data_IF_703173476633
#
_entry.id   IF_703173476633
#
_cell.length_a   1.000
_cell.length_b   1.000
_cell.length_c   1.000
_cell.angle_alpha   90.00
_cell.angle_beta   90.00
_cell.angle_gamma   90.00
#
_symmetry.space_group_name_H-M   'P 1'
#
loop_
_entity.id
_entity.type
_entity.pdbx_description
1 polymer ?
#
# COMPACT_ATOMS: atom_id res chain seq x y z
N UNK A 1 12.07 0.53 4.44
CA UNK A 1 12.51 -0.59 4.45
C UNK A 1 11.30 -1.10 3.79
N UNK A 2 11.36 -2.47 3.06
CA UNK A 2 10.28 -3.10 3.26
C UNK A 2 10.01 -4.18 3.87
N UNK A 3 9.13 -4.15 4.45
CA UNK A 3 8.96 -5.42 5.77
C UNK A 3 8.08 -6.64 5.13
N UNK A 4 8.79 -7.42 4.18
CA UNK A 4 8.57 -8.73 3.88
C UNK A 4 8.76 -9.66 4.79
N UNK A 5 7.55 -10.97 4.73
CA UNK A 5 8.15 -12.17 5.38
C UNK A 5 7.58 -13.53 4.63
N UNK A 6 8.41 -14.53 4.37
CA UNK A 6 8.26 -15.30 3.79
C UNK A 6 7.83 -16.67 4.37
N UNK A 7 7.35 -17.32 4.03
CA UNK A 7 7.19 -18.90 4.29
C UNK A 7 6.92 -20.01 3.18
N UNK A 8 7.82 -20.86 3.35
CA UNK A 8 7.95 -21.68 2.06
C UNK A 8 8.35 -23.20 2.76
N UNK A 9 7.49 -24.23 2.26
CA UNK A 9 7.78 -25.54 2.93
C UNK A 9 8.88 -26.64 2.35
N UNK A 10 10.00 -26.69 2.74
CA UNK A 10 10.64 -27.52 2.14
C UNK A 10 10.40 -28.75 1.55
N UNK A 11 11.01 -28.65 0.30
CA UNK A 11 10.81 -29.56 -0.91
C UNK A 11 11.25 -31.05 -0.82
N UNK A 12 11.89 -31.62 0.57
CA UNK A 12 12.07 -32.24 1.19
C UNK A 12 11.45 -33.15 1.70
N UNK A 13 10.05 -32.42 2.37
CA UNK A 13 9.39 -32.91 2.76
C UNK A 13 9.57 -33.42 4.58
N UNK A 14 10.59 -33.27 4.82
CA UNK A 14 11.47 -34.03 5.75
C UNK A 14 12.23 -32.25 6.79
N UNK A 15 12.75 -31.49 6.04
CA UNK A 15 13.46 -31.05 6.62
C UNK A 15 12.41 -29.86 7.21
N UNK A 16 12.75 -28.94 8.53
CA UNK A 16 11.65 -27.40 8.75
C UNK A 16 11.10 -26.63 7.63
N UNK A 17 10.16 -26.47 7.50
CA UNK A 17 9.80 -24.78 6.77
C UNK A 17 10.93 -23.74 7.38
N UNK A 18 10.97 -23.06 5.74
CA UNK A 18 11.54 -22.33 5.68
C UNK A 18 10.89 -20.73 5.92
N UNK A 19 10.94 -20.16 6.84
CA UNK A 19 10.94 -18.84 7.24
C UNK A 19 11.56 -17.60 7.53
N UNK A 20 11.31 -16.88 6.16
CA UNK A 20 12.60 -15.84 6.34
C UNK A 20 11.53 -14.23 6.99
N UNK A 21 12.17 -13.57 7.35
CA UNK A 21 11.91 -11.90 7.67
C UNK A 21 12.63 -11.05 7.92
N UNK A 22 12.74 -10.10 7.32
CA UNK A 22 12.91 -9.15 6.84
C UNK A 22 14.64 -9.25 6.70
N UNK A 23 14.73 -10.85 5.44
CA UNK A 23 15.99 -10.92 4.64
C UNK A 23 16.62 -12.04 5.75
N UNK A 24 16.13 -12.53 7.13
CA UNK A 24 16.71 -13.55 8.06
C UNK A 24 15.92 -14.33 8.12
N UNK A 25 16.61 -15.49 8.30
CA UNK A 25 15.54 -17.13 9.15
C UNK A 25 15.26 -16.67 9.88
N UNK A 26 14.51 -17.23 10.62
CA UNK A 26 13.12 -17.30 11.72
C UNK A 26 13.70 -18.95 12.34
N UNK A 27 14.47 -19.23 13.38
CA UNK A 27 14.72 -20.39 13.71
C UNK A 27 13.85 -20.58 15.04
N UNK A 28 13.41 -19.55 15.61
CA UNK A 28 12.69 -18.96 17.19
C UNK A 28 10.90 -19.76 16.69
N UNK A 29 10.80 -20.92 17.19
CA UNK A 29 9.76 -21.43 17.19
C UNK A 29 8.34 -20.06 17.77
N UNK A 30 9.00 -19.46 18.70
CA UNK A 30 7.42 -18.37 18.89
C UNK A 30 7.35 -17.95 18.18
N UNK A 31 8.71 -16.89 17.41
CA UNK A 31 8.63 -15.83 16.41
C UNK A 31 7.55 -16.33 14.84
N UNK A 32 8.18 -17.68 14.78
CA UNK A 32 7.49 -18.37 13.83
C UNK A 32 6.27 -18.88 13.90
N UNK A 33 5.59 -19.01 14.50
CA UNK A 33 4.17 -19.10 15.37
C UNK A 33 3.57 -17.65 14.81
N UNK A 34 4.35 -16.89 15.81
CA UNK A 34 3.38 -15.07 15.76
C UNK A 34 3.39 -14.90 14.18
N UNK A 35 4.36 -15.28 13.49
CA UNK A 35 3.90 -15.20 12.02
C UNK A 35 2.84 -15.53 11.21
N UNK A 36 3.16 -17.08 11.63
CA UNK A 36 1.98 -17.84 10.90
C UNK A 36 0.82 -17.44 11.10
N UNK A 37 0.41 -16.81 12.64
CA UNK A 37 -0.94 -16.57 12.50
C UNK A 37 -1.21 -15.12 12.30
N UNK A 38 -0.31 -14.46 12.05
CA UNK A 38 -0.86 -13.05 11.49
C UNK A 38 -0.53 -12.97 9.72
N UNK A 39 -0.46 -14.34 9.15
CA UNK A 39 -0.55 -14.36 8.32
C UNK A 39 -2.58 -15.27 7.79
N UNK A 40 -2.68 -15.73 8.83
CA UNK A 40 -3.60 -16.54 8.93
C UNK A 40 -5.01 -15.43 9.67
N UNK A 41 -4.50 -14.58 10.06
CA UNK A 41 -5.24 -13.86 10.39
C UNK A 41 -6.28 -12.52 8.82
N UNK A 42 -5.23 -12.47 7.83
CA UNK A 42 -5.83 -11.73 6.63
C UNK A 42 -7.14 -12.18 6.01
N UNK A 43 -7.95 -12.19 6.76
CA UNK A 43 -9.56 -12.79 6.42
C UNK A 43 -9.79 -12.14 5.12
N UNK A 44 -9.26 -11.83 4.43
CA UNK A 44 -9.61 -11.45 2.88
C UNK A 44 -10.38 -12.35 2.01
N UNK A 45 -11.16 -11.80 0.97
CA UNK A 45 -11.59 -12.38 -0.26
C UNK A 45 -10.55 -12.98 -1.30
N UNK A 46 -10.18 -13.97 -1.75
CA UNK A 46 -9.08 -14.92 -2.32
C UNK A 46 -9.31 -14.15 -3.59
N UNK A 47 -8.75 -13.54 -4.27
CA UNK A 47 -8.36 -12.45 -5.55
C UNK A 47 -6.66 -13.35 -6.43
N UNK A 48 -7.65 -14.05 -7.53
CA UNK A 48 -6.44 -14.29 -8.81
C UNK A 48 -6.07 -13.60 -9.42
N UNK A 49 -4.38 -13.17 -9.34
CA UNK A 49 -4.46 -12.49 -10.29
C UNK A 49 -3.51 -13.54 -11.34
N UNK A 50 -4.31 -13.20 -12.53
CA UNK A 50 -3.94 -14.02 -13.62
C UNK A 50 -2.45 -13.38 -14.45
N UNK A 51 -1.57 -14.44 -14.73
CA UNK A 51 -0.16 -14.27 -15.31
C UNK A 51 -0.30 -15.06 -16.39
N UNK A 52 0.12 -15.38 -17.61
CA UNK A 52 0.25 -15.72 -19.06
C UNK A 52 1.36 -16.89 -18.35
N UNK A 53 0.43 -17.99 -17.67
CA UNK A 53 1.45 -19.06 -17.24
C UNK A 53 1.60 -19.55 -15.70
N UNK A 54 1.25 -18.53 -14.72
CA UNK A 54 1.22 -18.48 -13.61
C UNK A 54 -0.20 -18.01 -13.00
N UNK A 55 -0.72 -18.44 -11.81
CA UNK A 55 -1.68 -18.21 -11.06
C UNK A 55 -0.75 -17.82 -10.03
N UNK A 56 -0.67 -16.26 -9.54
CA UNK A 56 -0.55 -15.83 -7.94
C UNK A 56 -2.03 -15.35 -7.40
N UNK A 57 -2.04 -15.82 -6.32
CA UNK A 57 -3.65 -15.98 -5.58
C UNK A 57 -2.58 -14.36 -4.26
N UNK A 58 -3.73 -13.56 -4.33
CA UNK A 58 -3.53 -12.57 -3.41
C UNK A 58 -5.11 -12.66 -2.62
N UNK A 59 -4.69 -12.39 -0.66
CA UNK A 59 -5.61 -11.91 0.11
C UNK A 59 -5.26 -10.66 0.30
N UNK A 60 -5.72 -9.64 0.55
CA UNK A 60 -5.59 -8.23 0.94
C UNK A 60 -6.56 -7.90 1.63
N UNK A 61 -5.92 -6.98 3.08
CA UNK A 61 -7.04 -6.57 3.90
C UNK A 61 -6.31 -5.25 4.25
N UNK A 62 -6.28 -4.14 3.97
CA UNK A 62 -5.89 -2.77 4.47
C UNK A 62 -5.03 -3.07 5.91
N UNK A 63 -3.59 -2.73 5.96
CA UNK A 63 -2.78 -2.42 5.04
C UNK A 63 -2.04 -3.85 5.08
N UNK A 64 -2.46 -4.96 5.25
CA UNK A 64 -1.87 -6.06 4.99
C UNK A 64 -2.25 -7.21 3.86
N UNK A 65 -1.15 -8.02 3.25
CA UNK A 65 -1.42 -8.34 2.11
C UNK A 65 -0.72 -9.92 2.39
N UNK A 66 -1.16 -10.72 1.47
CA UNK A 66 -0.75 -11.89 1.42
C UNK A 66 -0.85 -12.62 0.26
N UNK A 67 0.33 -12.75 -0.77
CA UNK A 67 0.59 -13.69 -1.93
C UNK A 67 0.84 -15.12 -1.64
N UNK A 68 -0.05 -15.77 -2.61
CA UNK A 68 0.44 -17.44 -2.45
C UNK A 68 1.03 -17.81 -4.15
N UNK A 69 2.50 -17.56 -4.47
CA UNK A 69 3.42 -18.15 -5.41
C UNK A 69 3.59 -18.87 -5.55
N UNK A 70 3.29 -19.93 -7.18
CA UNK A 70 3.32 -21.36 -7.38
C UNK A 70 4.87 -21.56 -7.89
N UNK A 71 5.96 -21.99 -7.34
CA UNK A 71 7.15 -22.09 -8.19
C UNK A 71 7.30 -23.12 -8.98
N UNK A 72 8.58 -23.09 -9.82
CA UNK A 72 8.70 -24.05 -10.78
C UNK A 72 8.81 -25.25 -10.33
N UNK A 73 9.78 -25.20 -9.29
CA UNK A 73 10.20 -27.07 -8.65
C UNK A 73 9.16 -27.56 -7.88
N UNK A 74 9.03 -28.99 -7.57
CA UNK A 74 8.08 -29.61 -7.22
C UNK A 74 8.74 -30.41 -5.99
N UNK A 75 7.77 -30.88 -5.23
CA UNK A 75 8.35 -31.36 -3.70
C UNK A 75 8.75 -32.69 -4.14
N UNK A 76 9.50 -33.98 -3.54
CA UNK A 76 9.64 -35.44 -3.38
C UNK A 76 8.53 -35.63 -3.94
N UNK A 77 7.04 -35.28 -3.88
CA UNK A 77 6.31 -35.66 -3.64
C UNK A 77 5.31 -35.62 -5.24
N UNK A 78 5.83 -34.79 -6.18
CA UNK A 78 5.65 -34.39 -7.29
C UNK A 78 4.54 -33.22 -7.01
N UNK A 79 4.38 -32.73 -5.88
CA UNK A 79 3.58 -31.37 -6.08
C UNK A 79 4.22 -30.30 -6.04
N UNK A 80 3.75 -29.13 -6.37
CA UNK A 80 3.59 -27.88 -6.23
C UNK A 80 3.08 -27.18 -5.08
N UNK A 81 4.35 -26.83 -4.62
CA UNK A 81 4.93 -25.97 -2.85
C UNK A 81 5.05 -24.84 -2.82
N UNK A 82 3.85 -24.04 -2.82
CA UNK A 82 3.65 -22.77 -2.71
C UNK A 82 4.91 -21.73 -1.93
N UNK A 83 4.84 -20.86 -2.16
CA UNK A 83 5.44 -19.75 -1.47
C UNK A 83 4.64 -18.53 -0.91
N UNK A 84 4.77 -18.69 0.18
CA UNK A 84 3.60 -17.68 1.20
C UNK A 84 4.20 -16.27 1.24
N UNK A 85 4.00 -14.93 0.85
CA UNK A 85 4.39 -13.55 1.10
C UNK A 85 3.33 -13.08 1.83
N UNK A 86 3.87 -12.60 2.86
CA UNK A 86 3.51 -11.33 3.65
C UNK A 86 3.84 -10.53 3.85
N UNK A 87 3.45 -9.20 3.49
CA UNK A 87 3.84 -7.63 4.12
C UNK A 87 2.39 -7.02 3.83
N UNK A 88 2.54 -5.54 4.45
CA UNK A 88 2.15 -4.84 4.76
C UNK A 88 2.70 -3.39 3.61
N UNK A 89 0.94 -2.67 3.19
CA UNK A 89 1.42 -1.59 2.42
C UNK A 89 2.01 -0.44 3.35
N UNK A 90 2.79 0.85 2.61
CA UNK A 90 3.45 1.81 3.83
C UNK A 90 2.27 2.19 4.12
N UNK A 91 1.93 3.48 5.07
CA UNK A 91 1.53 4.49 4.81
C UNK A 91 1.74 5.93 4.14
N UNK A 92 3.13 6.24 3.83
CA UNK A 92 3.69 6.91 3.31
C UNK A 92 4.24 6.08 1.64
N UNK A 93 3.99 6.13 0.85
CA UNK A 93 4.04 5.60 -0.36
C UNK A 93 5.43 5.83 -1.42
N UNK A 94 7.03 5.59 -0.72
CA UNK A 94 7.61 6.22 -1.81
C UNK A 94 7.69 5.91 -3.01
N UNK A 95 8.08 6.13 -3.75
CA UNK A 95 8.17 6.00 -5.88
C UNK A 95 8.85 4.68 -6.06
N UNK A 96 9.56 4.35 -5.23
CA UNK A 96 10.28 3.29 -5.21
C UNK A 96 10.18 1.53 -4.57
N UNK A 97 8.93 2.01 -3.74
CA UNK A 97 8.39 0.95 -2.79
C UNK A 97 8.31 -0.49 -3.60
N UNK A 98 7.46 -0.38 -4.86
CA UNK A 98 7.13 -1.61 -5.75
C UNK A 98 8.41 -2.61 -5.59
N UNK A 99 9.13 -1.32 -6.89
CA UNK A 99 10.57 -2.00 -7.63
C UNK A 99 11.41 -2.83 -5.89
N UNK A 100 11.26 -2.15 -4.94
CA UNK A 100 12.05 -2.36 -3.80
C UNK A 100 11.43 -4.12 -3.02
N UNK A 101 9.74 -4.06 -3.28
CA UNK A 101 9.51 -5.11 -2.80
C UNK A 101 9.50 -6.71 -3.84
N UNK A 102 9.23 -6.06 -5.63
CA UNK A 102 9.46 -6.97 -6.18
C UNK A 102 10.89 -7.60 -6.22
N UNK A 103 12.16 -6.82 -5.96
CA UNK A 103 13.36 -6.80 -5.63
C UNK A 103 13.88 -7.73 -4.83
N UNK A 104 13.20 -7.47 -3.61
CA UNK A 104 13.61 -8.25 -2.52
C UNK A 104 12.87 -9.67 -2.56
N UNK A 105 11.46 -9.90 -3.38
CA UNK A 105 11.34 -11.29 -3.53
C UNK A 105 11.85 -11.60 -4.45
N UNK A 106 12.09 -11.29 -5.26
CA UNK A 106 13.33 -11.98 -6.47
C UNK A 106 14.61 -12.63 -5.37
N UNK A 107 15.09 -11.88 -5.12
CA UNK A 107 16.40 -12.16 -4.18
C UNK A 107 16.14 -13.26 -3.03
N UNK A 108 15.38 -12.57 -2.16
CA UNK A 108 14.99 -13.95 -0.95
C UNK A 108 14.31 -15.36 -1.95
N UNK A 109 13.67 -15.10 -2.99
CA UNK A 109 13.30 -16.59 -3.52
C UNK A 109 14.58 -17.22 -4.27
N UNK A 110 15.45 -16.53 -4.99
CA UNK A 110 16.35 -16.86 -5.42
C UNK A 110 17.33 -17.48 -4.74
N UNK A 111 18.01 -16.82 -3.45
CA UNK A 111 19.13 -16.79 -2.75
C UNK A 111 18.62 -17.73 -1.63
N UNK A 112 17.64 -17.40 -0.81
CA UNK A 112 17.67 -17.88 0.59
C UNK A 112 16.57 -18.81 0.17
N UNK A 113 15.75 -19.17 -0.40
CA UNK A 113 14.45 -19.86 -0.54
C UNK A 113 15.10 -21.48 -1.94
N UNK A 114 15.71 -20.49 -2.55
CA UNK A 114 16.73 -21.48 -3.58
C UNK A 114 15.86 -21.91 -4.74
N UNK A 115 14.70 -21.68 -5.03
CA UNK A 115 13.49 -21.63 -5.76
C UNK A 115 13.10 -20.90 -7.67
N UNK A 116 12.78 -21.24 -8.02
CA UNK A 116 12.38 -20.35 -9.59
C UNK A 116 11.01 -19.93 -9.50
N UNK A 117 10.91 -18.25 -9.47
CA UNK A 117 9.29 -17.95 -9.93
C UNK A 117 8.75 -18.15 -11.57
N UNK A 118 8.13 -18.81 -11.92
CA UNK A 118 7.54 -19.04 -13.20
C UNK A 118 7.60 -16.99 -13.92
N UNK A 119 7.85 -17.57 -15.08
CA UNK A 119 7.66 -16.15 -16.02
C UNK A 119 6.24 -15.62 -16.07
N UNK A 120 6.79 -14.12 -16.10
CA UNK A 120 5.99 -13.18 -15.61
C UNK A 120 4.80 -12.83 -14.61
N UNK A 121 5.39 -13.62 -12.72
CA UNK A 121 5.13 -13.52 -12.06
C UNK A 121 5.47 -12.34 -11.53
N UNK A 122 5.98 -11.43 -11.23
CA UNK A 122 6.85 -10.56 -11.06
C UNK A 122 6.34 -9.61 -11.46
N UNK A 123 5.98 -9.46 -12.61
CA UNK A 123 5.50 -8.57 -13.61
C UNK A 123 3.69 -8.48 -13.34
N UNK A 124 3.37 -9.78 -12.86
CA UNK A 124 1.81 -9.48 -12.43
C UNK A 124 1.92 -9.22 -10.78
N UNK A 125 2.90 -9.18 -9.97
CA UNK A 125 2.81 -8.92 -8.34
C UNK A 125 3.36 -7.05 -8.89
N UNK A 126 4.20 -6.61 -9.28
CA UNK A 126 4.31 -5.03 -9.28
C UNK A 126 3.13 -4.58 -10.09
N UNK A 127 2.12 -5.51 -11.66
CA UNK A 127 1.29 -4.78 -11.71
C UNK A 127 0.19 -4.39 -10.61
N UNK A 128 -0.03 -5.73 -10.18
CA UNK A 128 -1.14 -5.62 -8.61
C UNK A 128 -0.56 -4.67 -7.70
N UNK A 129 0.82 -4.69 -6.83
CA UNK A 129 1.09 -3.22 -6.15
C UNK A 129 0.73 -2.15 -6.63
N UNK A 130 1.49 -1.70 -7.87
CA UNK A 130 0.60 -0.15 -8.66
C UNK A 130 -0.59 -0.29 -8.54
N UNK A 131 -1.45 -1.37 -8.96
CA UNK A 131 -3.16 -0.91 -8.85
C UNK A 131 -3.70 -0.63 -7.67
N UNK A 132 -3.04 -1.14 -6.83
CA UNK A 132 -3.90 -1.37 -5.21
C UNK A 132 -2.86 0.23 -4.68
N UNK A 133 -1.47 0.44 -5.27
CA UNK A 133 -1.50 2.07 -4.61
C UNK A 133 -2.42 2.93 -5.11
N UNK A 134 -2.55 3.20 -6.71
CA UNK A 134 -3.22 3.77 -7.35
C UNK A 134 -4.39 3.84 -6.80
N UNK A 135 -5.34 2.95 -6.31
CA UNK A 135 -6.52 2.78 -5.63
C UNK A 135 -6.65 3.51 -4.38
N UNK A 136 -5.59 3.18 -3.14
CA UNK A 136 -5.21 3.74 -2.16
C UNK A 136 -5.22 5.59 -2.29
N UNK A 137 -4.50 5.91 -3.68
CA UNK A 137 -4.14 7.70 -3.48
C UNK A 137 -4.94 7.94 -4.16
N UNK A 138 -6.20 7.35 -4.59
CA UNK A 138 -7.44 7.58 -5.36
C UNK A 138 -8.73 8.03 -3.77
N UNK A 139 -8.16 7.57 -3.25
CA UNK A 139 -8.97 7.40 -2.19
C UNK A 139 -8.86 8.43 -0.91
N UNK A 140 -7.65 8.40 -0.91
CA UNK A 140 -6.69 9.45 -0.05
C UNK A 140 -7.38 10.74 -0.62
N UNK A 141 -7.17 11.22 -2.07
CA UNK A 141 -7.59 12.61 -2.58
C UNK A 141 -8.76 12.68 -2.91
N UNK A 142 -9.98 11.99 -2.93
CA UNK A 142 -11.47 11.61 -2.68
C UNK A 142 -11.57 12.50 -1.46
N UNK A 143 -10.35 11.91 -0.03
CA UNK A 143 -11.35 12.07 1.77
C UNK A 143 -10.69 13.79 1.73
N UNK A 144 -9.25 13.91 1.14
CA UNK A 144 -8.89 15.33 0.55
C UNK A 144 -9.87 16.46 0.45
N UNK A 145 -10.38 15.65 -0.71
CA UNK A 145 -11.44 16.75 -1.86
C UNK A 145 -12.46 17.08 -0.71
N UNK A 146 -12.93 15.62 -0.55
CA UNK A 146 -14.40 15.98 0.57
C UNK A 146 -14.09 17.03 1.79
N UNK A 147 -13.14 16.86 2.52
CA UNK A 147 -12.59 17.74 3.59
C UNK A 147 -12.46 19.11 3.14
N UNK A 148 -11.99 19.47 2.06
CA UNK A 148 -11.57 20.47 1.45
C UNK A 148 -13.14 21.35 0.80
N UNK A 149 -14.12 20.44 0.25
CA UNK A 149 -15.22 20.80 -0.01
C UNK A 149 -15.25 21.24 1.12
N UNK A 150 -16.19 20.55 1.88
CA UNK A 150 -16.66 20.59 3.33
C UNK A 150 -16.04 22.33 3.94
N UNK A 151 -14.73 22.15 4.52
CA UNK A 151 -14.23 23.25 4.61
C UNK A 151 -14.47 24.49 3.81
N UNK A 152 -14.67 24.56 2.76
CA UNK A 152 -15.05 25.65 1.80
C UNK A 152 -16.47 26.08 1.62
N UNK A 153 -17.68 25.21 2.16
CA UNK A 153 -18.72 25.78 2.45
C UNK A 153 -18.89 26.27 3.44
N UNK A 154 -19.03 25.16 4.54
CA UNK A 154 -19.40 25.35 6.17
C UNK A 154 -18.30 26.47 6.70
N UNK A 155 -16.82 26.75 6.81
CA UNK A 155 -16.03 27.77 7.95
C UNK A 155 -16.59 29.01 7.74
N UNK A 156 -16.87 29.82 5.48
CA UNK A 156 -17.53 30.94 5.70
C UNK A 156 -18.88 30.90 6.02
N UNK A 157 -19.63 30.10 6.03
CA UNK A 157 -21.12 30.03 6.92
C UNK A 157 -21.02 29.80 8.37
N UNK A 158 -20.15 29.63 9.05
CA UNK A 158 -20.22 29.54 10.32
C UNK A 158 -19.01 30.96 10.74
N UNK A 159 -18.25 31.04 10.55
CA UNK A 159 -17.66 32.76 10.27
C UNK A 159 -18.52 33.95 10.31
N UNK A 160 -20.10 33.77 8.96
CA UNK A 160 -21.21 35.05 8.69
C UNK A 160 -22.01 34.71 10.23
N UNK A 161 -22.32 33.70 10.51
CA UNK A 161 -23.32 33.52 11.60
C UNK A 161 -22.71 34.02 12.61
N UNK A 162 -21.52 33.67 12.77
CA UNK A 162 -20.62 34.48 14.11
C UNK A 162 -20.23 36.43 14.24
N UNK A 163 -20.62 36.73 12.57
CA UNK A 163 -20.30 38.22 12.77
C UNK A 163 -21.81 38.52 12.85
N UNK A 164 -23.30 37.90 12.47
CA UNK A 164 -24.32 38.09 12.76
C UNK A 164 -24.60 38.29 14.06
N UNK A 165 -24.15 36.89 15.33
CA UNK A 165 -24.59 37.59 16.09
C UNK A 165 -23.99 38.21 17.10
N UNK A 166 -23.03 38.82 16.58
CA UNK A 166 -22.09 40.07 17.22
C UNK A 166 -22.94 41.05 16.92
N UNK A 167 -24.34 41.08 15.98
CA UNK A 167 -25.06 42.38 15.70
C UNK A 167 -24.45 43.00 14.24
N UNK A 168 -24.10 42.58 13.58
CA UNK A 168 -23.31 43.06 12.23
C UNK A 168 -24.13 42.08 11.26
N UNK A 169 -25.33 43.10 10.34
CA UNK A 169 -25.97 42.04 9.49
C UNK A 169 -25.24 42.45 7.68
N UNK A 170 -24.18 41.17 7.66
CA UNK A 170 -23.98 40.95 5.93
C UNK A 170 -25.07 40.77 5.21
N UNK A 171 -24.24 41.50 4.15
CA UNK A 171 -25.20 41.56 3.05
C UNK A 171 -25.11 40.26 2.16
N UNK A 172 -26.12 39.50 1.31
CA UNK A 172 -25.65 37.97 0.59
C UNK A 172 -24.50 38.68 -0.15
N UNK A 173 -24.00 39.63 -0.51
CA UNK A 173 -22.55 39.78 -1.32
C UNK A 173 -21.35 39.22 -0.74
N UNK A 174 -21.43 40.01 0.59
CA UNK A 174 -20.56 40.02 1.70
C UNK A 174 -19.99 38.69 2.12
N UNK A 175 -21.25 37.93 1.91
CA UNK A 175 -21.03 36.26 2.63
C UNK A 175 -20.56 35.90 0.90
N UNK A 176 -21.22 36.04 -0.11
CA UNK A 176 -20.33 35.17 -1.15
C UNK A 176 -19.09 36.08 -1.59
N UNK A 177 -18.39 37.07 -0.87
CA UNK A 177 -17.16 37.46 -0.92
C UNK A 177 -16.41 36.60 0.26
N UNK A 178 -16.92 36.01 1.22
CA UNK A 178 -16.41 35.23 1.68
C UNK A 178 -15.88 34.33 1.59
N UNK A 179 -17.41 33.28 1.02
CA UNK A 179 -17.28 32.21 0.21
C UNK A 179 -16.07 31.93 -0.81
N UNK A 180 -15.86 33.40 -1.51
CA UNK A 180 -14.72 33.59 -2.71
C UNK A 180 -13.27 33.83 -2.15
N UNK A 181 -12.94 34.45 -0.97
CA UNK A 181 -11.82 34.48 -0.60
C UNK A 181 -11.08 32.91 -0.20
N UNK A 182 -12.22 32.63 0.80
CA UNK A 182 -11.77 31.19 1.48
C UNK A 182 -11.76 30.09 0.24
N UNK A 183 -12.39 30.18 -0.99
CA UNK A 183 -12.12 29.04 -2.05
C UNK A 183 -10.53 29.24 -2.47
N UNK A 184 -10.22 30.60 -2.61
CA UNK A 184 -9.00 30.94 -3.62
C UNK A 184 -7.60 30.73 -2.22
N UNK A 185 -7.73 30.78 -1.23
CA UNK A 185 -7.08 30.77 -0.31
C UNK A 185 -6.81 28.92 -0.20
N UNK A 186 -7.99 27.89 -0.16
CA UNK A 186 -7.60 26.79 -0.08
C UNK A 186 -7.25 26.09 -1.48
N UNK A 187 -6.96 26.50 -2.54
CA UNK A 187 -6.68 26.57 -3.81
C UNK A 187 -4.90 26.88 -3.72
N UNK A 188 -4.75 27.86 -3.23
CA UNK A 188 -3.27 28.81 -3.11
C UNK A 188 -2.90 27.65 -2.48
N UNK A 189 -3.15 27.27 -0.97
CA UNK A 189 -2.76 26.29 -0.50
C UNK A 189 -2.46 24.67 -0.83
N UNK A 190 -3.48 24.43 -1.29
CA UNK A 190 -3.27 23.46 -2.41
C UNK A 190 -2.21 23.48 -3.37
N UNK A 191 -1.99 24.01 -4.06
CA UNK A 191 -0.88 24.41 -5.17
C UNK A 191 0.53 24.38 -4.30
N UNK A 192 0.72 24.82 -3.55
CA UNK A 192 2.11 25.01 -2.20
C UNK A 192 2.21 23.64 -1.96
N UNK A 193 1.15 23.17 -1.10
CA UNK A 193 1.51 21.81 -0.84
C UNK A 193 1.86 20.97 -1.25
N UNK A 194 1.17 20.68 -2.58
CA UNK A 194 1.07 19.53 -3.97
C UNK A 194 2.55 19.88 -4.62
N UNK A 195 2.93 21.15 -4.36
CA UNK A 195 4.17 21.36 -5.27
C UNK A 195 5.83 22.12 -4.33
N UNK A 196 5.69 21.56 -3.42
CA UNK A 196 7.27 21.55 -2.34
C UNK A 196 8.09 21.54 -3.26
N UNK A 197 8.81 20.81 -4.18
CA UNK A 197 10.07 20.83 -4.82
C UNK A 197 10.65 21.17 -5.63
N UNK A 198 9.33 22.11 -6.09
CA UNK A 198 9.84 23.41 -7.22
C UNK A 198 10.73 24.46 -6.38
N UNK A 199 10.77 24.27 -5.38
CA UNK A 199 11.37 25.82 -4.61
C UNK A 199 13.31 25.24 -4.44
N UNK A 200 13.76 24.13 -4.98
CA UNK A 200 14.90 24.09 -5.50
C UNK A 200 15.41 25.15 -6.40
N UNK A 201 15.35 25.89 -5.99
CA UNK A 201 15.74 27.30 -7.01
C UNK A 201 17.28 27.49 -6.59
N UNK A 202 17.90 26.35 -7.89
CA UNK A 202 19.31 26.67 -8.24
C UNK A 202 19.50 27.96 -8.24
N UNK A 203 20.32 28.52 -6.87
CA UNK A 203 21.26 29.53 -6.69
C UNK A 203 22.70 28.49 -7.04
N UNK A 204 22.99 29.30 -8.42
CA UNK A 204 24.11 29.31 -9.08
C UNK A 204 24.89 30.41 -8.42
#
# INVERSE_FOLDING_TARGET
MTNLSFFAQNLDNKSRDIIIQNGEELYNDESRRKLVFEISEVRAKKIEIASHGASVTVRYSDPKFVMEVIPVEKDESNRLAPIVIYGEFPEECPSNWVNNVCNEIQEVVSNQIKRTLQNGTLESIEKWLNEELDAKKKQVQLQINLISLSISLFVPLAVSLLIQFQGWQLTPLQIGGLIGLNNLLIMSMQIFLINPNQSKLNLK
#
